data_IF_382815802035
#
_entry.id   IF_382815802035
#
_cell.length_a   1.000
_cell.length_b   1.000
_cell.length_c   1.000
_cell.angle_alpha   90.00
_cell.angle_beta   90.00
_cell.angle_gamma   90.00
#
_symmetry.space_group_name_H-M   'P 1'
#
loop_
_entity.id
_entity.type
_entity.pdbx_description
1 polymer ?
#
# COMPACT_ATOMS: atom_id res chain seq x y z
N UNK A 1 -61.78 -17.91 46.04
CA UNK A 1 -61.55 -17.72 44.59
C UNK A 1 -60.64 -16.02 44.09
N UNK A 2 -61.23 -15.16 44.76
CA UNK A 2 -60.15 -13.87 44.16
C UNK A 2 -59.24 -13.59 44.53
N UNK A 3 -58.43 -14.08 45.81
CA UNK A 3 -57.20 -13.72 45.81
C UNK A 3 -56.09 -15.05 45.09
N UNK A 4 -56.49 -16.04 45.02
CA UNK A 4 -56.08 -16.84 43.38
C UNK A 4 -56.27 -16.12 42.13
N UNK A 5 -57.25 -15.62 41.96
CA UNK A 5 -57.53 -14.78 40.44
C UNK A 5 -56.76 -13.88 40.38
N UNK A 6 -56.73 -12.63 41.37
CA UNK A 6 -55.54 -11.69 41.83
C UNK A 6 -54.26 -11.96 41.56
N UNK A 7 -53.65 -13.63 42.41
CA UNK A 7 -52.40 -13.85 41.72
C UNK A 7 -52.27 -13.91 40.29
N UNK A 8 -52.99 -14.58 40.04
CA UNK A 8 -52.87 -15.33 38.21
C UNK A 8 -52.80 -13.70 37.57
N UNK A 9 -53.54 -12.87 37.93
CA UNK A 9 -53.05 -11.40 37.41
C UNK A 9 -51.82 -10.89 37.16
N UNK A 10 -51.38 -10.77 38.32
CA UNK A 10 -49.99 -10.15 38.79
C UNK A 10 -49.08 -10.91 38.45
N UNK A 11 -49.34 -12.31 38.44
CA UNK A 11 -47.95 -13.36 37.34
C UNK A 11 -48.05 -13.19 36.23
N UNK A 12 -49.40 -13.05 35.20
CA UNK A 12 -49.46 -12.62 34.13
C UNK A 12 -48.94 -11.33 33.50
N UNK A 13 -48.90 -10.40 34.78
CA UNK A 13 -48.52 -8.97 34.48
C UNK A 13 -46.43 -8.48 34.57
N UNK A 14 -46.30 -9.18 35.69
CA UNK A 14 -45.11 -9.90 35.58
C UNK A 14 -44.36 -10.55 34.41
N UNK A 15 -45.09 -11.29 33.95
CA UNK A 15 -44.70 -12.27 32.69
C UNK A 15 -44.40 -11.60 31.89
N UNK A 16 -45.49 -10.59 31.54
CA UNK A 16 -45.46 -9.77 30.43
C UNK A 16 -44.61 -8.49 30.40
N UNK A 17 -43.90 -8.25 31.71
CA UNK A 17 -43.23 -7.08 31.94
C UNK A 17 -41.67 -7.95 31.61
N UNK A 18 -41.48 -9.34 32.18
CA UNK A 18 -40.18 -9.99 31.89
C UNK A 18 -40.08 -10.98 30.08
N UNK A 19 -41.18 -10.71 29.28
CA UNK A 19 -40.72 -11.54 27.95
C UNK A 19 -40.10 -10.71 27.12
N UNK A 20 -39.66 -9.09 27.15
CA UNK A 20 -38.96 -8.42 26.10
C UNK A 20 -37.75 -8.50 26.33
N UNK A 21 -36.73 -8.37 25.57
CA UNK A 21 -35.41 -7.78 25.48
C UNK A 21 -35.09 -6.32 26.47
N UNK A 22 -34.94 -6.60 27.59
CA UNK A 22 -34.17 -5.62 28.47
C UNK A 22 -33.77 -4.23 27.50
N UNK A 23 -34.20 -3.14 27.49
CA UNK A 23 -33.62 -1.94 27.24
C UNK A 23 -32.11 -1.61 26.83
N UNK A 24 -31.49 -2.56 27.91
CA UNK A 24 -30.02 -2.35 28.20
C UNK A 24 -29.57 -3.11 27.08
N UNK A 25 -30.02 -4.08 26.72
CA UNK A 25 -29.73 -5.43 26.06
C UNK A 25 -29.83 -4.66 24.44
N UNK A 26 -30.86 -4.23 23.86
CA UNK A 26 -30.91 -3.46 22.62
C UNK A 26 -30.35 -2.47 22.45
N UNK A 27 -29.79 -1.54 23.57
CA UNK A 27 -29.04 -0.75 23.37
C UNK A 27 -27.21 -1.26 22.80
N UNK A 28 -26.81 -2.45 23.85
CA UNK A 28 -25.66 -2.76 23.37
C UNK A 28 -26.23 -3.66 22.17
N UNK A 29 -27.02 -4.23 21.45
CA UNK A 29 -27.32 -4.66 20.38
C UNK A 29 -26.91 -3.59 18.84
N UNK A 30 -27.63 -2.32 19.38
CA UNK A 30 -27.38 -1.21 18.76
C UNK A 30 -25.45 -1.12 18.39
N UNK A 31 -24.90 -0.50 19.65
CA UNK A 31 -23.73 -0.11 20.03
C UNK A 31 -22.38 -1.17 19.27
N UNK A 32 -23.34 -2.32 19.23
CA UNK A 32 -22.31 -3.26 18.60
C UNK A 32 -22.49 -3.61 16.98
N UNK A 33 -23.87 -3.44 16.90
CA UNK A 33 -23.79 -3.13 14.96
C UNK A 33 -23.18 -2.35 14.36
N UNK A 34 -23.23 -0.92 15.57
CA UNK A 34 -22.14 0.28 14.81
C UNK A 34 -20.99 0.13 15.14
N UNK A 35 -20.58 -0.74 16.37
CA UNK A 35 -19.00 -1.08 16.25
C UNK A 35 -18.60 -2.21 14.80
N UNK A 36 -19.29 -2.71 14.78
CA UNK A 36 -19.09 -3.80 13.49
C UNK A 36 -19.07 -3.09 12.13
N UNK A 37 -20.33 -1.65 11.83
CA UNK A 37 -19.89 -1.04 10.73
C UNK A 37 -18.76 -0.25 10.37
N UNK A 38 -18.26 0.30 11.46
CA UNK A 38 -17.13 1.00 11.54
C UNK A 38 -15.86 0.08 11.66
N UNK A 39 -15.74 -1.13 12.26
CA UNK A 39 -14.57 -1.73 11.72
C UNK A 39 -15.03 -2.26 10.28
N UNK A 40 -15.65 -2.41 9.90
CA UNK A 40 -15.52 -2.63 8.08
C UNK A 40 -15.56 -1.78 7.12
N UNK A 41 -15.93 -0.62 7.74
CA UNK A 41 -15.76 0.69 6.84
C UNK A 41 -13.97 1.02 7.06
N UNK A 42 -13.57 1.00 7.87
CA UNK A 42 -11.88 0.56 8.20
C UNK A 42 -11.18 0.11 7.51
N UNK A 43 -11.84 -1.17 7.55
CA UNK A 43 -10.73 -2.20 6.82
C UNK A 43 -11.10 -2.19 5.08
N UNK A 44 -12.18 -1.37 4.39
CA UNK A 44 -11.63 -0.80 3.37
C UNK A 44 -11.37 0.43 3.42
N UNK A 45 -10.86 1.34 4.03
CA UNK A 45 -10.20 2.59 3.95
C UNK A 45 -9.08 1.80 4.17
N UNK A 46 -8.46 0.79 4.97
CA UNK A 46 -7.22 0.06 4.86
C UNK A 46 -6.72 -0.32 3.66
N UNK A 47 -7.45 -1.08 3.03
CA UNK A 47 -7.54 -1.99 2.14
C UNK A 47 -7.23 -0.62 0.66
N UNK A 48 -7.81 0.15 0.69
CA UNK A 48 -8.01 1.02 -0.08
C UNK A 48 -6.74 1.72 -0.35
N UNK A 49 -5.93 2.42 1.00
CA UNK A 49 -4.88 2.89 1.39
C UNK A 49 -3.72 2.01 0.82
N UNK A 50 -3.96 0.88 1.29
CA UNK A 50 -2.71 -0.27 0.97
C UNK A 50 -2.56 -0.09 -0.77
N UNK A 51 -3.68 -0.28 -1.28
CA UNK A 51 -3.69 -0.16 -2.87
C UNK A 51 -2.83 0.78 -3.09
N UNK A 52 -3.37 2.24 -2.99
CA UNK A 52 -2.98 3.26 -3.41
C UNK A 52 -1.11 3.80 -3.07
N UNK A 53 -0.85 2.77 -1.93
CA UNK A 53 0.98 3.09 -1.33
C UNK A 53 1.28 1.94 -2.68
N UNK A 54 0.85 0.60 -2.86
CA UNK A 54 1.58 0.23 -4.03
C UNK A 54 1.85 0.62 -5.26
N UNK A 55 0.51 1.16 -5.70
CA UNK A 55 0.30 1.62 -6.88
C UNK A 55 1.18 3.08 -7.12
N UNK A 56 1.58 3.73 -6.02
CA UNK A 56 2.69 4.69 -5.64
C UNK A 56 3.98 4.41 -5.85
N UNK A 57 4.44 3.53 -5.02
CA UNK A 57 5.67 2.62 -5.06
C UNK A 57 5.76 2.35 -6.33
N UNK A 58 4.86 1.22 -6.84
CA UNK A 58 5.49 1.15 -8.56
C UNK A 58 5.29 2.23 -9.68
N UNK A 59 4.83 3.50 -9.29
CA UNK A 59 5.07 4.47 -10.17
C UNK A 59 6.51 5.26 -10.07
N UNK A 60 6.73 5.26 -9.04
CA UNK A 60 8.18 5.73 -8.11
C UNK A 60 8.88 4.81 -9.08
N UNK A 61 9.24 3.67 -8.58
CA UNK A 61 10.15 2.84 -9.36
C UNK A 61 9.95 2.78 -10.69
N UNK A 62 9.12 2.76 -11.39
CA UNK A 62 9.40 2.81 -12.76
C UNK A 62 10.02 4.18 -13.51
N UNK A 63 9.53 5.58 -12.83
CA UNK A 63 10.21 6.85 -13.69
C UNK A 63 11.05 7.13 -12.98
N UNK A 64 12.01 6.28 -11.66
CA UNK A 64 13.09 6.29 -11.01
C UNK A 64 14.21 5.50 -12.61
N UNK A 65 13.45 4.40 -12.67
CA UNK A 65 13.97 3.54 -13.78
C UNK A 65 14.30 4.11 -14.76
N UNK A 66 13.22 4.65 -15.56
CA UNK A 66 13.13 5.70 -16.91
C UNK A 66 14.43 6.36 -16.74
N UNK A 67 14.08 7.10 -15.96
CA UNK A 67 15.15 8.32 -15.88
C UNK A 67 16.52 8.32 -15.41
N UNK A 68 16.95 7.12 -15.11
CA UNK A 68 18.34 6.70 -14.78
C UNK A 68 18.82 5.56 -16.19
N UNK A 69 18.08 4.95 -17.16
CA UNK A 69 18.10 4.29 -18.50
C UNK A 69 18.45 5.43 -18.99
N UNK A 70 17.81 6.97 -19.24
CA UNK A 70 17.92 8.12 -20.04
C UNK A 70 19.51 8.34 -19.66
N UNK A 71 19.85 8.88 -18.32
CA UNK A 71 21.01 9.11 -17.62
C UNK A 71 22.00 8.35 -18.56
N UNK A 72 21.34 7.20 -18.45
CA UNK A 72 23.02 5.96 -19.21
C UNK A 72 23.26 6.37 -20.46
N UNK A 73 22.01 6.56 -21.14
CA UNK A 73 22.17 6.35 -22.64
C UNK A 73 22.61 7.74 -22.88
N UNK A 74 22.35 8.85 -22.41
CA UNK A 74 23.01 10.29 -22.44
C UNK A 74 24.71 9.93 -22.47
N UNK A 75 24.85 9.39 -20.95
CA UNK A 75 26.66 9.24 -21.14
C UNK A 75 27.58 7.66 -21.95
N UNK A 76 26.52 6.86 -22.56
CA UNK A 76 27.23 6.10 -23.44
C UNK A 76 26.83 7.16 -24.88
N UNK A 77 26.29 7.73 -25.11
CA UNK A 77 26.62 8.59 -26.46
C UNK A 77 27.66 9.59 -26.16
N UNK A 78 27.69 10.51 -25.01
CA UNK A 78 29.25 11.23 -24.77
C UNK A 78 30.76 10.55 -24.56
N UNK A 79 29.91 9.01 -24.03
CA UNK A 79 31.84 8.19 -24.38
C UNK A 79 31.80 7.84 -26.07
N UNK A 80 31.00 7.93 -26.28
CA UNK A 80 30.57 7.23 -28.30
C UNK A 80 31.39 8.87 -28.75
N UNK A 81 30.90 9.74 -28.70
CA UNK A 81 31.32 11.06 -29.24
C UNK A 81 32.60 11.43 -29.11
N UNK A 82 33.42 11.11 -27.85
CA UNK A 82 34.62 11.77 -27.15
C UNK A 82 35.33 10.41 -28.31
N UNK A 83 35.10 9.16 -28.13
CA UNK A 83 35.98 7.94 -28.23
C UNK A 83 35.79 8.38 -30.22
N UNK A 84 35.18 8.81 -31.09
CA UNK A 84 34.49 8.53 -32.51
C UNK A 84 35.44 10.15 -32.72
N UNK A 85 34.97 10.93 -31.99
CA UNK A 85 35.63 12.49 -31.99
C UNK A 85 37.66 12.09 -32.93
N UNK A 86 38.22 11.06 -32.12
CA UNK A 86 39.71 10.76 -32.04
C UNK A 86 40.30 11.88 -31.29
N UNK A 87 39.95 11.90 -30.33
CA UNK A 87 40.52 12.93 -29.07
C UNK A 87 41.15 12.19 -28.22
N UNK A 88 42.38 11.89 -28.28
CA UNK A 88 43.07 11.11 -27.61
C UNK A 88 44.11 11.96 -26.55
N UNK A 89 43.49 13.46 -26.35
CA UNK A 89 44.59 14.18 -25.08
C UNK A 89 44.43 13.29 -23.99
N UNK A 90 45.37 14.00 -22.97
CA UNK A 90 45.45 13.22 -21.89
C UNK A 90 43.66 13.66 -20.73
N UNK A 91 43.41 14.93 -21.11
CA UNK A 91 41.74 15.71 -20.92
C UNK A 91 40.63 14.50 -21.49
N UNK A 92 40.84 14.18 -22.61
CA UNK A 92 39.47 13.23 -23.24
C UNK A 92 39.57 11.67 -22.31
N UNK A 93 40.71 11.52 -22.81
CA UNK A 93 41.29 10.04 -21.83
C UNK A 93 40.61 9.73 -20.18
N UNK A 94 41.29 11.08 -19.66
CA UNK A 94 40.33 11.34 -17.78
C UNK A 94 38.74 11.64 -17.83
N UNK A 95 38.32 12.59 -18.82
CA UNK A 95 36.94 12.79 -18.98
C UNK A 95 36.31 11.05 -19.21
N UNK A 96 36.46 10.47 -19.87
CA UNK A 96 35.83 9.05 -20.80
C UNK A 96 36.43 8.46 -19.45
N UNK A 97 37.21 7.69 -18.66
CA UNK A 97 37.28 7.21 -17.60
C UNK A 97 36.54 7.70 -16.60
N UNK A 98 35.99 9.45 -16.35
CA UNK A 98 35.18 9.17 -15.15
C UNK A 98 33.58 9.12 -15.72
N UNK A 99 33.51 9.62 -17.11
CA UNK A 99 31.83 9.08 -17.63
C UNK A 99 32.14 7.29 -17.50
N UNK A 100 32.61 6.58 -17.78
CA UNK A 100 32.41 5.03 -17.48
C UNK A 100 32.32 5.13 -16.15
N UNK A 101 33.16 5.47 -15.15
CA UNK A 101 33.24 4.77 -13.73
C UNK A 101 31.62 5.40 -12.90
N UNK A 102 30.97 6.46 -13.75
CA UNK A 102 30.06 7.12 -13.54
C UNK A 102 28.77 5.76 -14.13
N UNK A 103 28.91 5.57 -14.82
CA UNK A 103 28.20 4.75 -16.23
C UNK A 103 27.54 3.54 -15.33
N UNK A 104 29.27 2.87 -14.51
CA UNK A 104 29.33 1.80 -14.05
C UNK A 104 28.22 1.82 -13.01
N UNK A 105 28.52 3.17 -11.91
CA UNK A 105 27.97 3.31 -10.76
C UNK A 105 26.21 3.46 -11.10
N UNK A 106 25.70 3.90 -12.05
CA UNK A 106 24.52 4.16 -12.61
C UNK A 106 23.76 2.78 -12.89
N UNK A 107 24.45 2.01 -13.55
CA UNK A 107 24.24 0.63 -13.98
C UNK A 107 24.14 -0.64 -12.59
N UNK A 108 24.83 -0.20 -12.02
CA UNK A 108 24.45 -1.07 -10.56
C UNK A 108 22.95 -0.53 -10.16
N UNK A 109 23.34 0.82 -9.43
CA UNK A 109 21.81 1.57 -9.08
C UNK A 109 20.76 0.78 -10.20
N UNK A 110 20.69 1.05 -11.56
CA UNK A 110 19.26 0.29 -12.18
C UNK A 110 19.17 -0.46 -12.11
N UNK A 111 20.27 -1.87 -11.47
CA UNK A 111 20.01 -3.45 -11.52
C UNK A 111 18.95 -3.62 -10.27
N UNK A 112 19.62 -2.81 -9.16
CA UNK A 112 18.71 -2.79 -7.45
C UNK A 112 17.39 -2.34 -8.05
N UNK A 113 17.33 -1.09 -8.57
CA UNK A 113 16.10 -0.28 -8.87
C UNK A 113 15.04 -1.87 -9.57
N UNK A 114 15.52 -2.42 -10.82
CA UNK A 114 14.96 -3.08 -11.69
C UNK A 114 13.89 -4.47 -10.76
N UNK A 115 15.54 -4.87 -9.61
CA UNK A 115 15.30 -5.80 -8.78
C UNK A 115 13.95 -5.54 -7.90
N UNK A 116 14.12 -4.48 -7.30
CA UNK A 116 12.97 -4.06 -6.29
C UNK A 116 11.95 -3.83 -6.71
N UNK A 117 11.33 -3.41 -8.23
CA UNK A 117 10.64 -3.37 -8.99
C UNK A 117 9.57 -4.79 -9.48
N UNK A 118 10.14 -5.66 -9.74
CA UNK A 118 10.17 -7.08 -9.98
C UNK A 118 9.41 -7.89 -8.62
N UNK A 119 10.30 -7.47 -7.68
CA UNK A 119 9.72 -8.03 -6.20
C UNK A 119 8.65 -7.64 -5.54
N UNK A 120 8.47 -6.39 -6.04
CA UNK A 120 6.85 -5.95 -5.63
C UNK A 120 5.86 -6.39 -6.56
N UNK A 121 6.22 -6.30 -7.82
CA UNK A 121 5.35 -7.20 -8.63
C UNK A 121 4.71 -8.68 -8.49
N UNK A 122 5.71 -9.06 -8.21
CA UNK A 122 5.69 -10.56 -7.53
C UNK A 122 4.91 -10.36 -6.04
N UNK A 123 5.52 -10.08 -5.29
CA UNK A 123 4.51 -9.69 -4.02
C UNK A 123 3.23 -9.53 -4.06
N UNK A 124 2.38 -8.61 -5.61
CA UNK A 124 1.27 -8.32 -5.17
C UNK A 124 0.64 -9.68 -6.34
N UNK A 125 1.00 -10.25 -7.02
CA UNK A 125 0.31 -12.15 -7.55
C UNK A 125 0.68 -12.75 -6.17
N UNK A 126 1.04 -12.98 -5.33
CA UNK A 126 1.04 -13.47 -4.40
C UNK A 126 -0.31 -13.46 -3.24
N UNK A 127 -0.95 -12.49 -3.13
CA UNK A 127 -1.68 -11.69 -2.56
C UNK A 127 -3.18 -12.27 -3.43
#
# INVERSE_FOLDING_TARGET
MEERDRLIRQLKSENQQNTGPSPELEKLRAEHAQCTQQIQQKQQQLETLMKQLEDQAEEILSTKIEALTAALAEKNANIALIETSGSTNASAQQAVSQLQTERDQMQKQLRQLSFARDALTEQRKMR
#
